data_IF_150525064984
#
_entry.id   IF_150525064984
#
_cell.length_a   1.000
_cell.length_b   1.000
_cell.length_c   1.000
_cell.angle_alpha   90.00
_cell.angle_beta   90.00
_cell.angle_gamma   90.00
#
_symmetry.space_group_name_H-M   'P 1'
#
loop_
_entity.id
_entity.type
_entity.pdbx_description
1 polymer ?
#
# COMPACT_ATOMS: atom_id res chain seq x y z
N UNK A 1 -12.15 -27.36 28.79
CA UNK A 1 -10.90 -27.07 29.03
C UNK A 1 -9.89 -27.96 28.81
N UNK A 2 -9.34 -28.20 27.52
CA UNK A 2 -8.58 -29.02 26.72
C UNK A 2 -7.89 -27.93 25.66
N UNK A 3 -7.07 -27.14 26.18
CA UNK A 3 -5.99 -26.80 24.57
C UNK A 3 -4.30 -26.87 25.41
N UNK A 4 -4.06 -28.30 25.12
CA UNK A 4 -3.21 -28.79 25.38
C UNK A 4 -2.42 -28.74 23.77
N UNK A 5 -0.83 -28.19 23.89
CA UNK A 5 -0.04 -27.80 23.07
C UNK A 5 -0.35 -26.62 21.87
N UNK A 6 0.23 -25.56 21.99
CA UNK A 6 1.02 -24.70 21.05
C UNK A 6 2.43 -24.09 21.82
N UNK A 7 3.52 -24.55 21.04
CA UNK A 7 4.67 -24.33 21.71
C UNK A 7 5.08 -23.24 21.82
N UNK A 8 6.02 -22.86 22.74
CA UNK A 8 6.84 -21.51 21.93
C UNK A 8 7.43 -21.55 21.39
N UNK A 9 6.85 -20.63 20.31
CA UNK A 9 7.85 -20.01 19.17
C UNK A 9 8.31 -18.62 19.03
N UNK A 10 9.05 -18.28 20.22
CA UNK A 10 9.97 -17.24 20.47
C UNK A 10 10.83 -17.30 19.23
N UNK A 11 10.69 -16.64 18.04
CA UNK A 11 11.51 -15.98 16.86
C UNK A 11 10.50 -16.20 15.43
N UNK A 12 10.64 -15.05 15.37
CA UNK A 12 11.35 -14.51 14.56
C UNK A 12 10.17 -12.58 14.69
N UNK A 13 10.20 -12.61 15.85
CA UNK A 13 9.16 -10.95 15.67
C UNK A 13 9.90 -9.97 15.16
N UNK A 14 11.06 -9.48 15.37
CA UNK A 14 11.92 -8.37 15.31
C UNK A 14 11.48 -7.98 13.54
N UNK A 15 11.30 -8.69 12.24
CA UNK A 15 11.28 -8.96 11.11
C UNK A 15 10.06 -8.37 10.64
N UNK A 16 8.53 -8.22 11.05
CA UNK A 16 7.31 -8.02 10.80
C UNK A 16 7.53 -6.70 11.55
N UNK A 17 7.66 -6.16 12.81
CA UNK A 17 8.02 -5.02 13.50
C UNK A 17 8.73 -3.87 12.76
N UNK A 18 9.62 -4.31 11.66
CA UNK A 18 10.44 -3.30 10.91
C UNK A 18 9.46 -3.14 9.88
N UNK A 19 9.49 -4.19 8.66
CA UNK A 19 8.42 -4.45 7.64
C UNK A 19 7.25 -3.51 7.92
N UNK A 20 6.24 -3.63 8.97
CA UNK A 20 4.97 -2.75 9.65
C UNK A 20 5.63 -1.45 9.64
N UNK A 21 6.67 -1.64 10.23
CA UNK A 21 6.85 -0.15 10.55
C UNK A 21 7.01 0.99 9.30
N UNK A 22 8.04 0.27 8.26
CA UNK A 22 8.53 0.91 7.17
C UNK A 22 7.01 1.10 6.20
N UNK A 23 6.44 0.06 6.12
CA UNK A 23 5.29 0.22 5.55
C UNK A 23 3.88 1.55 6.07
N UNK A 24 4.24 1.43 7.58
CA UNK A 24 3.44 2.71 8.08
C UNK A 24 4.15 3.89 7.55
N UNK A 25 5.52 3.89 7.47
CA UNK A 25 6.22 5.13 7.13
C UNK A 25 6.05 5.51 5.48
N UNK A 26 5.84 4.70 4.98
CA UNK A 26 5.58 4.65 3.65
C UNK A 26 4.71 5.15 2.90
N UNK A 27 2.89 4.91 3.36
CA UNK A 27 1.59 4.77 3.53
C UNK A 27 1.69 6.36 4.08
N UNK A 28 2.20 7.03 5.21
CA UNK A 28 2.33 8.04 5.54
C UNK A 28 2.72 9.18 4.73
N UNK A 29 4.25 8.87 3.89
CA UNK A 29 4.72 9.78 2.89
C UNK A 29 3.72 10.27 2.03
N UNK A 30 2.57 9.09 1.72
CA UNK A 30 1.60 9.35 0.50
C UNK A 30 0.86 10.54 0.86
N UNK A 31 1.36 10.92 -0.80
CA UNK A 31 0.50 12.79 -0.26
C UNK A 31 -1.00 12.35 -0.39
N UNK A 32 -2.05 13.49 0.74
CA UNK A 32 -3.39 13.10 0.92
C UNK A 32 -4.31 13.75 -0.63
N UNK A 33 -3.57 14.52 -1.27
CA UNK A 33 -4.31 14.91 -2.45
C UNK A 33 -4.47 13.49 -3.55
N UNK A 34 -3.84 12.51 -3.19
CA UNK A 34 -3.46 11.38 -4.27
C UNK A 34 -4.50 10.05 -3.54
N UNK A 35 -4.61 10.21 -2.12
CA UNK A 35 -4.82 9.15 -1.34
C UNK A 35 -6.10 8.65 -2.00
N UNK A 36 -7.03 9.52 -1.53
CA UNK A 36 -8.77 9.10 -2.35
C UNK A 36 -8.68 8.64 -3.83
N UNK A 37 -7.49 9.04 -4.74
CA UNK A 37 -7.83 9.08 -5.95
C UNK A 37 -7.16 7.45 -5.88
N UNK A 38 -6.36 7.26 -5.65
CA UNK A 38 -5.60 5.98 -5.12
C UNK A 38 -6.76 4.59 -4.46
N UNK A 39 -7.30 4.97 -3.13
CA UNK A 39 -8.45 4.43 -3.13
C UNK A 39 -9.95 3.99 -4.19
N UNK A 40 -9.92 4.92 -4.38
CA UNK A 40 -10.93 4.80 -5.23
C UNK A 40 -10.49 3.70 -7.05
N UNK A 41 -9.17 4.21 -7.19
CA UNK A 41 -8.77 3.16 -8.18
C UNK A 41 -8.67 1.89 -7.74
N UNK A 42 -7.67 1.44 -6.69
CA UNK A 42 -8.07 0.03 -5.81
C UNK A 42 -9.28 -0.51 -5.72
N UNK A 43 -10.20 0.24 -5.38
CA UNK A 43 -11.91 -0.12 -5.38
C UNK A 43 -12.21 -0.60 -6.92
N UNK A 44 -11.94 -0.46 -7.90
CA UNK A 44 -12.19 -0.28 -9.45
C UNK A 44 -10.90 -1.66 -9.69
N UNK A 45 -10.03 -1.56 -9.27
CA UNK A 45 -8.78 -2.98 -9.34
C UNK A 45 -9.37 -4.42 -8.62
N UNK A 46 -10.49 -4.05 -7.64
CA UNK A 46 -11.38 -5.22 -7.00
C UNK A 46 -10.20 -5.82 -5.43
N UNK A 47 -9.21 -4.65 -5.21
CA UNK A 47 -8.74 -4.77 -4.23
C UNK A 47 -9.61 -4.48 -2.90
N UNK A 48 -9.58 -4.72 -1.39
CA UNK A 48 -9.96 -4.25 -0.42
C UNK A 48 -8.81 -2.94 -0.37
N UNK A 49 -9.63 -1.66 0.35
CA UNK A 49 -8.78 -0.58 1.02
C UNK A 49 -7.31 -1.09 1.64
N UNK A 50 -6.50 -0.67 1.32
CA UNK A 50 -5.09 -1.12 2.27
C UNK A 50 -4.75 -2.69 1.89
N UNK A 51 -4.84 -3.23 0.80
CA UNK A 51 -4.71 -4.65 0.77
C UNK A 51 -3.53 -4.81 -0.13
N UNK A 52 -2.43 -4.35 0.63
CA UNK A 52 -0.96 -3.59 -0.72
C UNK A 52 -0.62 -5.30 -1.34
N UNK A 53 -0.84 -6.35 -0.57
CA UNK A 53 -0.46 -7.60 -1.79
C UNK A 53 -1.09 -7.73 -2.97
N UNK A 54 -2.18 -7.49 -3.01
CA UNK A 54 -3.59 -7.34 -3.96
C UNK A 54 -2.98 -5.83 -4.70
N UNK A 55 -2.84 -4.57 -4.40
CA UNK A 55 -2.87 -3.47 -4.86
C UNK A 55 -1.78 -3.29 -5.44
N UNK A 56 -0.47 -4.26 -4.97
CA UNK A 56 1.19 -3.99 -5.44
C UNK A 56 1.11 -5.47 -6.54
N UNK A 57 0.78 -6.19 -6.81
CA UNK A 57 0.77 -7.28 -7.79
C UNK A 57 0.44 -6.11 -9.06
N UNK A 58 1.62 -6.73 -10.23
CA UNK A 58 1.53 -6.50 -11.40
C UNK A 58 0.97 -5.14 -12.36
N UNK A 59 0.01 -6.43 -12.35
CA UNK A 59 -1.81 -6.11 -12.71
C UNK A 59 -2.17 -5.20 -12.44
N UNK A 60 -2.43 -5.19 -11.08
CA UNK A 60 -3.50 -4.42 -10.39
C UNK A 60 -2.91 -3.03 -9.92
N UNK A 61 -1.56 -3.04 -10.00
CA UNK A 61 -0.74 -1.87 -9.98
C UNK A 61 -0.90 -0.86 -10.65
N UNK A 62 -0.13 -1.86 -12.22
CA UNK A 62 -0.78 -0.97 -13.74
C UNK A 62 -2.20 -0.17 -13.92
N UNK A 63 -3.15 -1.20 -13.19
CA UNK A 63 -4.63 -0.99 -13.67
C UNK A 63 -5.08 0.80 -12.47
N UNK A 64 -4.56 0.29 -11.33
CA UNK A 64 -4.61 1.25 -10.36
C UNK A 64 -4.14 2.37 -10.72
N UNK A 65 -2.44 2.49 -11.39
CA UNK A 65 -1.59 3.64 -11.82
C UNK A 65 -2.91 4.46 -13.13
N UNK A 66 -3.55 3.27 -14.26
CA UNK A 66 -4.13 3.92 -15.09
C UNK A 66 -5.30 4.95 -14.87
N UNK A 67 -6.29 4.13 -13.86
CA UNK A 67 -7.63 4.50 -13.17
C UNK A 67 -7.32 6.17 -11.77
N UNK A 68 -5.99 5.92 -11.61
CA UNK A 68 -5.62 7.06 -10.29
C UNK A 68 -4.95 8.79 -11.63
N UNK A 69 -4.33 8.09 -12.44
CA UNK A 69 -3.14 8.86 -12.64
C UNK A 69 -4.13 10.54 -13.37
N UNK A 70 -5.23 10.55 -13.96
CA UNK A 70 -6.35 11.84 -14.07
C UNK A 70 -6.34 12.45 -12.64
N UNK A 71 -7.11 11.37 -12.07
CA UNK A 71 -7.80 12.07 -10.65
C UNK A 71 -6.26 12.88 -9.97
N UNK A 72 -4.93 11.98 -9.57
CA UNK A 72 -4.33 12.68 -8.94
C UNK A 72 -3.30 13.43 -9.95
N UNK A 73 -3.56 13.60 -11.34
CA UNK A 73 -3.13 15.07 -12.31
C UNK A 73 -4.21 16.20 -11.88
N UNK A 74 -5.47 16.27 -11.33
CA UNK A 74 -6.08 16.90 -11.26
C UNK A 74 -6.48 17.68 -9.98
N UNK A 75 -6.09 16.85 -8.86
CA UNK A 75 -6.13 16.93 -7.72
C UNK A 75 -4.57 17.51 -7.02
N UNK A 76 -3.65 16.79 -7.43
CA UNK A 76 -2.14 17.16 -6.62
C UNK A 76 -1.75 17.96 -7.92
N UNK A 77 -1.66 18.35 -9.00
CA UNK A 77 -0.78 18.26 -10.16
C UNK A 77 0.04 17.68 -10.45
N UNK A 78 0.98 17.98 -11.78
CA UNK A 78 1.85 16.81 -12.15
C UNK A 78 3.30 17.17 -11.67
N UNK A 79 3.75 17.77 -10.21
CA UNK A 79 5.12 17.86 -9.67
C UNK A 79 4.52 16.90 -8.72
N UNK A 80 3.41 16.84 -8.29
CA UNK A 80 3.03 16.42 -6.83
C UNK A 80 2.36 14.63 -7.39
N UNK A 81 2.06 14.70 -8.44
CA UNK A 81 1.60 12.90 -9.23
C UNK A 81 2.84 12.29 -8.63
N UNK A 82 4.13 12.81 -9.83
CA UNK A 82 5.35 12.12 -9.53
C UNK A 82 6.28 11.66 -8.31
N UNK A 83 5.64 12.11 -7.18
CA UNK A 83 5.82 11.87 -5.84
C UNK A 83 5.07 10.81 -5.30
N UNK A 84 3.59 11.08 -5.48
CA UNK A 84 2.49 10.36 -5.15
C UNK A 84 3.03 8.54 -6.00
N UNK A 85 3.46 8.67 -7.26
CA UNK A 85 4.08 7.62 -7.55
C UNK A 85 4.92 7.06 -6.96
N UNK A 86 6.06 7.59 -6.66
CA UNK A 86 7.56 7.51 -6.10
C UNK A 86 6.91 6.55 -4.16
N UNK A 87 6.03 7.44 -3.94
CA UNK A 87 5.30 6.87 -2.67
C UNK A 87 4.75 5.43 -2.15
N UNK A 88 3.94 5.63 -3.83
CA UNK A 88 2.84 4.35 -3.78
C UNK A 88 3.91 2.61 -4.15
N UNK A 89 5.05 3.01 -4.93
CA UNK A 89 5.72 2.30 -5.24
C UNK A 89 7.11 1.77 -3.98
N UNK A 90 6.98 2.66 -3.90
CA UNK A 90 7.80 2.50 -1.75
C UNK A 90 6.86 1.87 -1.03
N UNK A 91 5.60 1.97 -0.78
CA UNK A 91 4.66 1.46 -0.34
C UNK A 91 4.47 -0.09 -0.65
N UNK A 92 4.70 -0.71 -1.86
CA UNK A 92 4.56 -1.54 -2.69
C UNK A 92 5.64 -2.74 -2.05
N UNK A 93 7.08 -1.90 -2.29
CA UNK A 93 8.24 -2.46 -1.77
C UNK A 93 8.19 -2.95 -0.46
N UNK A 94 7.57 -2.19 0.79
CA UNK A 94 7.41 -1.92 2.15
C UNK A 94 6.58 -3.21 2.76
N UNK A 95 5.19 -3.24 1.87
CA UNK A 95 3.67 -3.44 2.37
C UNK A 95 3.30 -4.79 1.67
N UNK A 96 4.15 -4.96 0.44
CA UNK A 96 3.91 -6.04 -0.06
C UNK A 96 4.61 -7.39 -0.12
#
# INVERSE_FOLDING_TARGET
MKFTKIALVFGTAASFASAQSACSAAVSAVPACGTSCINSAASVAGCASTNYACECTPATFTSIQNAAVNCVLGACGLATAVQVLSAVSAVCTACA
#
